data_IF_042852191489
#
_entry.id   IF_042852191489
#
_cell.length_a   1.000
_cell.length_b   1.000
_cell.length_c   1.000
_cell.angle_alpha   90.00
_cell.angle_beta   90.00
_cell.angle_gamma   90.00
#
_symmetry.space_group_name_H-M   'P 1'
#
loop_
_entity.id
_entity.type
_entity.pdbx_description
1 polymer ?
#
# COMPACT_ATOMS: atom_id res chain seq x y z
N UNK A 1 -28.92 10.64 -17.27
CA UNK A 1 -27.87 11.77 -17.97
C UNK A 1 -26.66 11.01 -17.26
N UNK A 2 -25.97 9.82 -18.22
CA UNK A 2 -24.95 9.66 -17.42
C UNK A 2 -23.41 10.48 -17.17
N UNK A 3 -22.72 10.26 -15.92
CA UNK A 3 -22.00 11.39 -15.20
C UNK A 3 -20.38 10.28 -16.03
N UNK A 4 -19.85 11.55 -16.50
CA UNK A 4 -18.31 11.40 -17.11
C UNK A 4 -17.86 10.63 -15.46
N UNK A 5 -17.27 9.56 -15.59
CA UNK A 5 -16.25 8.93 -14.53
C UNK A 5 -14.95 9.66 -14.85
N UNK A 6 -14.49 10.26 -13.73
CA UNK A 6 -13.32 10.24 -13.88
C UNK A 6 -12.33 9.86 -13.44
N UNK A 7 -10.67 10.07 -13.80
CA UNK A 7 -9.61 8.74 -13.56
C UNK A 7 -8.60 10.12 -13.08
N UNK A 8 -8.27 9.82 -11.50
CA UNK A 8 -7.34 10.99 -11.50
C UNK A 8 -6.39 10.06 -11.37
N UNK A 9 -4.76 10.18 -12.05
CA UNK A 9 -2.85 9.52 -12.14
C UNK A 9 -2.59 10.48 -11.67
N UNK A 10 -1.37 10.05 -10.99
CA UNK A 10 -0.09 10.88 -10.50
C UNK A 10 0.80 9.82 -10.56
N UNK A 11 2.81 10.49 -10.49
CA UNK A 11 3.60 9.94 -10.21
C UNK A 11 3.71 10.02 -9.38
N UNK A 12 4.44 8.91 -8.58
CA UNK A 12 5.41 9.18 -7.25
C UNK A 12 6.72 9.19 -7.26
N UNK A 13 8.01 9.83 -7.01
CA UNK A 13 9.24 10.00 -7.21
C UNK A 13 10.08 9.13 -6.29
N UNK A 14 10.45 7.73 -6.09
CA UNK A 14 11.21 7.39 -5.32
C UNK A 14 12.62 7.11 -5.30
N UNK A 15 13.02 8.32 -4.72
CA UNK A 15 14.87 8.07 -3.93
C UNK A 15 14.98 6.91 -3.39
N UNK A 16 16.46 6.06 -4.15
CA UNK A 16 17.01 4.98 -2.94
C UNK A 16 18.30 4.94 -3.64
N UNK A 17 19.13 4.36 -3.12
CA UNK A 17 20.83 4.31 -3.14
C UNK A 17 21.06 2.39 -2.86
N UNK A 18 21.53 2.03 -3.54
CA UNK A 18 21.72 2.09 -5.07
C UNK A 18 20.31 1.99 -6.07
N UNK A 19 20.56 2.39 -7.05
CA UNK A 19 19.15 2.25 -8.07
C UNK A 19 19.37 1.24 -8.94
N UNK A 20 18.82 0.77 -8.61
CA UNK A 20 18.43 -1.29 -9.73
C UNK A 20 17.08 -1.12 -9.41
N UNK A 21 16.11 -1.87 -10.81
CA UNK A 21 15.13 -2.57 -10.66
C UNK A 21 14.83 -3.55 -9.96
N UNK A 22 15.72 -4.03 -9.35
CA UNK A 22 15.71 -5.16 -8.25
C UNK A 22 15.42 -4.75 -6.74
N UNK A 23 16.62 -3.79 -6.69
CA UNK A 23 16.35 -2.91 -5.58
C UNK A 23 14.49 -2.43 -5.03
N UNK A 24 13.99 -1.33 -6.20
CA UNK A 24 12.69 -1.24 -5.50
C UNK A 24 11.46 -2.05 -6.05
N UNK A 25 11.71 -3.25 -6.31
CA UNK A 25 11.10 -4.19 -6.75
C UNK A 25 11.31 -5.17 -5.13
N UNK A 26 11.87 -4.79 -4.44
CA UNK A 26 12.50 -5.47 -2.98
C UNK A 26 11.81 -4.71 -2.06
N UNK A 27 11.88 -3.45 -2.39
CA UNK A 27 11.41 -2.45 -1.27
C UNK A 27 10.16 -2.77 -1.45
N UNK A 28 9.05 -2.98 -2.76
CA UNK A 28 7.84 -3.32 -2.44
C UNK A 28 7.25 -4.13 -2.13
N UNK A 29 8.26 -5.26 -2.09
CA UNK A 29 8.13 -6.53 -1.56
C UNK A 29 8.32 -6.94 0.01
N UNK A 30 8.67 -5.93 0.68
CA UNK A 30 9.43 -5.60 1.98
C UNK A 30 8.32 -4.99 2.47
N UNK A 31 8.03 -3.77 1.92
CA UNK A 31 6.74 -3.08 2.36
C UNK A 31 5.25 -3.88 2.55
N UNK A 32 5.55 -4.57 1.20
CA UNK A 32 3.91 -5.45 1.47
C UNK A 32 4.19 -6.59 2.20
N UNK A 33 5.27 -7.18 2.53
CA UNK A 33 5.15 -8.39 3.61
C UNK A 33 6.03 -7.97 5.18
N UNK A 34 5.41 -6.65 5.19
CA UNK A 34 5.61 -5.96 6.39
C UNK A 34 3.91 -5.35 7.12
N UNK A 35 3.18 -5.07 6.11
CA UNK A 35 1.88 -4.94 5.87
C UNK A 35 0.99 -4.12 6.57
N UNK A 36 2.23 -3.11 7.43
CA UNK A 36 1.98 -2.34 8.76
C UNK A 36 0.89 -1.21 8.11
N UNK A 37 -0.14 -0.35 8.48
CA UNK A 37 -0.21 0.17 8.68
C UNK A 37 0.10 1.79 9.17
N UNK A 38 0.86 2.64 8.25
CA UNK A 38 1.66 3.86 8.13
C UNK A 38 1.01 5.44 8.36
N UNK A 39 1.03 6.02 9.47
CA UNK A 39 0.17 7.41 9.33
C UNK A 39 0.82 8.06 8.39
N UNK A 40 -0.16 8.34 7.34
CA UNK A 40 0.27 9.79 6.26
C UNK A 40 0.08 11.13 7.15
N UNK A 41 -1.11 11.15 7.40
CA UNK A 41 -1.52 12.32 8.22
C UNK A 41 -2.63 12.29 8.68
N UNK A 42 -2.58 13.28 9.79
CA UNK A 42 -3.79 13.33 10.36
C UNK A 42 -4.50 12.03 11.24
N UNK A 43 -6.05 11.47 11.18
CA UNK A 43 -6.20 10.38 11.03
C UNK A 43 -6.23 9.21 10.07
N UNK A 44 -5.64 9.65 8.96
CA UNK A 44 -4.76 9.12 7.62
C UNK A 44 -4.46 8.00 7.68
N UNK A 45 -4.64 6.59 7.18
CA UNK A 45 -3.29 5.53 7.46
C UNK A 45 -3.66 4.94 6.00
N UNK A 46 -2.61 4.09 5.75
CA UNK A 46 -2.05 3.47 4.61
C UNK A 46 -1.65 2.52 4.84
N UNK A 47 -1.92 1.06 3.99
CA UNK A 47 -1.54 -0.28 3.40
C UNK A 47 -0.82 -0.50 2.30
N UNK A 48 0.10 -1.08 1.94
CA UNK A 48 0.28 -1.92 0.42
C UNK A 48 -0.68 -3.26 0.53
N UNK A 49 -1.83 -3.42 0.24
CA UNK A 49 -2.70 -4.07 -0.04
C UNK A 49 -1.95 -5.57 -0.95
N UNK A 50 -1.43 -5.43 -1.91
CA UNK A 50 -1.00 -6.21 -2.99
C UNK A 50 0.12 -5.22 -3.71
N UNK A 51 1.27 -6.45 -4.35
CA UNK A 51 2.26 -5.97 -5.07
C UNK A 51 2.73 -7.22 -6.12
N UNK A 52 2.36 -7.49 -6.81
CA UNK A 52 2.41 -8.60 -8.05
C UNK A 52 3.15 -7.95 -9.31
N UNK A 53 3.49 -8.69 -9.90
CA UNK A 53 3.96 -8.51 -11.23
C UNK A 53 2.71 -8.64 -12.34
N UNK A 54 2.74 -7.76 -13.53
CA UNK A 54 1.29 -7.43 -14.41
C UNK A 54 1.09 -8.39 -15.30
N UNK A 55 2.25 -9.55 -15.39
CA UNK A 55 1.90 -10.24 -16.07
C UNK A 55 2.75 -11.57 -15.56
N UNK A 56 1.87 -13.15 -15.90
CA UNK A 56 3.28 -14.23 -15.17
C UNK A 56 4.43 -13.96 -16.13
N UNK A 57 5.29 -14.13 -15.69
CA UNK A 57 6.49 -14.71 -16.20
C UNK A 57 7.61 -13.83 -16.56
N UNK A 58 6.64 -12.56 -16.39
CA UNK A 58 7.57 -11.24 -16.82
C UNK A 58 9.39 -11.09 -16.15
N UNK A 59 9.85 -10.17 -16.61
CA UNK A 59 11.09 -9.98 -16.31
C UNK A 59 11.20 -8.76 -15.00
N UNK A 60 11.92 -8.56 -14.27
CA UNK A 60 12.07 -7.10 -12.79
C UNK A 60 11.85 -6.08 -13.38
N UNK A 61 12.37 -6.18 -14.90
CA UNK A 61 12.88 -4.42 -15.26
C UNK A 61 11.02 -4.14 -16.19
N UNK A 62 9.88 -5.38 -15.86
CA UNK A 62 8.59 -5.00 -16.34
C UNK A 62 7.43 -4.31 -15.71
N UNK A 63 6.44 -3.28 -15.46
CA UNK A 63 5.52 -2.99 -14.94
C UNK A 63 4.97 -4.09 -14.12
N UNK A 64 4.87 -3.67 -12.70
CA UNK A 64 4.59 -4.14 -11.64
C UNK A 64 3.00 -3.70 -11.38
N UNK A 65 2.02 -4.40 -10.85
CA UNK A 65 0.71 -3.78 -9.67
C UNK A 65 0.38 -3.75 -8.53
N UNK A 66 -0.17 -3.01 -8.16
CA UNK A 66 0.40 -3.02 -6.52
C UNK A 66 -1.19 -1.72 -6.40
N UNK A 67 -2.12 -1.87 -4.93
CA UNK A 67 -2.72 -1.41 -4.99
C UNK A 67 -2.46 -0.74 -3.27
N UNK A 68 -2.85 1.07 -2.96
CA UNK A 68 -2.42 1.29 -1.75
C UNK A 68 -3.76 1.71 -1.08
N UNK A 69 -4.46 0.93 -0.10
CA UNK A 69 -5.45 1.05 0.44
C UNK A 69 -5.60 2.01 1.84
N UNK A 70 -6.28 3.29 1.57
CA UNK A 70 -6.16 4.54 2.62
C UNK A 70 -7.57 4.39 3.13
N UNK A 71 -7.52 4.23 4.60
CA UNK A 71 -8.05 4.78 5.88
C UNK A 71 -8.45 5.84 6.12
N UNK A 72 -9.53 5.79 6.20
CA UNK A 72 -10.14 7.34 6.22
C UNK A 72 -11.17 7.10 7.54
N UNK A 73 -11.51 8.30 8.32
CA UNK A 73 -12.10 8.06 9.27
C UNK A 73 -12.45 7.13 10.06
N UNK A 74 -11.04 7.10 10.81
CA UNK A 74 -10.70 6.08 12.10
C UNK A 74 -11.22 6.57 13.60
N UNK A 75 -12.02 5.76 14.23
CA UNK A 75 -12.82 5.73 15.24
C UNK A 75 -11.97 5.12 16.51
N UNK A 76 -10.99 6.02 17.17
CA UNK A 76 -10.57 5.83 17.91
C UNK A 76 -10.34 5.30 19.26
N UNK A 77 -12.12 5.95 19.32
CA UNK A 77 -12.66 5.34 20.37
C UNK A 77 -14.02 4.27 20.71
N UNK A 78 -14.06 3.14 19.06
CA UNK A 78 -14.67 2.65 18.92
C UNK A 78 -14.02 0.98 19.61
N UNK A 79 -14.25 -0.34 19.51
CA UNK A 79 -13.71 -1.58 19.84
C UNK A 79 -13.18 -2.06 18.43
N UNK A 80 -11.85 -1.88 18.26
CA UNK A 80 -10.59 -2.26 17.46
C UNK A 80 -10.17 -3.99 17.55
N UNK A 81 -9.96 -4.78 16.33
CA UNK A 81 -9.21 -5.74 16.15
C UNK A 81 -8.09 -5.52 15.63
N UNK A 82 -7.11 -6.37 16.76
CA UNK A 82 -5.75 -6.59 16.81
C UNK A 82 -5.24 -7.21 15.99
N UNK A 83 -5.01 -7.08 14.61
CA UNK A 83 -4.36 -7.55 13.13
C UNK A 83 -3.00 -8.63 13.75
N UNK A 84 -2.39 -8.96 14.41
CA UNK A 84 -1.70 -9.07 15.01
C UNK A 84 -1.89 -10.29 15.65
N UNK A 85 -2.58 -10.14 16.73
CA UNK A 85 -3.03 -11.03 17.83
C UNK A 85 -4.44 -11.09 17.34
N UNK A 86 -4.94 -10.99 16.46
CA UNK A 86 -6.37 -11.53 15.77
C UNK A 86 -7.26 -11.39 16.84
N UNK A 87 -7.56 -10.70 17.64
CA UNK A 87 -8.30 -10.66 18.64
C UNK A 87 -9.11 -9.40 18.71
N UNK A 88 -9.51 -9.16 19.83
CA UNK A 88 -10.35 -7.76 20.35
C UNK A 88 -8.82 -6.71 20.81
N UNK A 89 -8.57 -5.57 20.65
CA UNK A 89 -7.90 -4.58 20.94
C UNK A 89 -7.79 -4.76 22.65
N UNK A 90 -6.65 -4.86 23.44
CA UNK A 90 -6.85 -4.62 24.98
C UNK A 90 -5.62 -3.40 24.96
N UNK A 91 -5.42 -2.81 26.07
CA UNK A 91 -4.49 -1.67 26.65
C UNK A 91 -2.89 -2.74 26.83
#
# INVERSE_FOLDING_TARGET
>A
MARAKKLTYGAVNITMHPHSPEKYVELFRMARKNASNVNLRGDSFATLSYFYPYKKGQVISEPFEGEILKYTDIDVNGDWFDIVKKDIASD
#
